data_IF_191031219471
#
_entry.id   IF_191031219471
#
_cell.length_a   1.000
_cell.length_b   1.000
_cell.length_c   1.000
_cell.angle_alpha   90.00
_cell.angle_beta   90.00
_cell.angle_gamma   90.00
#
_symmetry.space_group_name_H-M   'P 1'
#
loop_
_entity.id
_entity.type
_entity.pdbx_description
1 polymer ?
#
# COMPACT_ATOMS: atom_id res chain seq x y z
N UNK A 1 7.81 1.05 -3.83
CA UNK A 1 8.40 2.46 -3.76
C UNK A 1 9.10 3.10 -3.19
N UNK A 2 10.31 2.65 -2.47
CA UNK A 2 10.73 3.47 -0.65
C UNK A 2 10.64 4.94 -0.79
N UNK A 3 10.58 4.96 0.21
CA UNK A 3 9.86 6.50 1.09
C UNK A 3 11.22 7.32 0.78
N UNK A 4 12.00 7.08 0.77
CA UNK A 4 13.21 8.13 -0.04
C UNK A 4 13.32 8.33 -1.80
N UNK A 5 13.13 7.49 -2.48
CA UNK A 5 12.72 8.01 -3.93
C UNK A 5 11.30 8.49 -3.93
N UNK A 6 10.35 8.13 -3.32
CA UNK A 6 9.21 9.10 -3.21
C UNK A 6 9.29 10.83 -3.22
N UNK A 7 10.04 10.80 -1.88
CA UNK A 7 10.54 12.69 -1.75
C UNK A 7 11.18 12.76 -3.15
N UNK A 8 12.27 12.19 -3.66
CA UNK A 8 12.74 12.43 -4.91
C UNK A 8 12.28 13.06 -6.11
N UNK A 9 11.17 11.93 -6.46
CA UNK A 9 9.99 12.29 -7.69
C UNK A 9 9.61 13.73 -6.98
N UNK A 10 9.21 14.01 -6.21
CA UNK A 10 7.99 15.24 -5.88
C UNK A 10 8.76 16.30 -6.17
N UNK A 11 10.50 16.39 -6.48
CA UNK A 11 11.05 17.24 -6.92
C UNK A 11 11.80 17.87 -7.81
N UNK A 12 11.27 16.89 -8.65
CA UNK A 12 11.38 16.35 -10.02
C UNK A 12 10.52 16.84 -11.33
N UNK A 13 9.60 16.41 -10.63
CA UNK A 13 8.33 16.58 -11.51
C UNK A 13 7.86 18.05 -10.98
N UNK A 14 7.87 18.79 -12.49
CA UNK A 14 7.84 20.24 -12.20
C UNK A 14 5.68 20.55 -12.30
N UNK A 15 5.12 19.78 -10.99
CA UNK A 15 3.78 20.36 -10.60
C UNK A 15 3.87 21.62 -9.71
N UNK A 16 2.94 22.38 -10.48
CA UNK A 16 2.41 23.95 -10.25
C UNK A 16 2.24 23.99 -8.88
N UNK A 17 1.99 22.40 -8.02
CA UNK A 17 1.60 22.81 -6.58
C UNK A 17 2.49 22.26 -6.18
N UNK A 18 3.05 23.43 -4.74
CA UNK A 18 4.12 22.59 -3.74
C UNK A 18 3.41 21.75 -3.04
N UNK A 19 4.30 20.07 -3.95
CA UNK A 19 3.93 19.21 -2.96
C UNK A 19 4.95 19.46 -1.62
N UNK A 20 3.83 18.54 -0.66
CA UNK A 20 4.82 18.74 0.66
C UNK A 20 5.37 17.62 0.90
N UNK A 21 6.74 17.18 1.11
CA UNK A 21 7.62 16.43 0.47
C UNK A 21 7.26 15.08 1.76
N UNK A 22 7.83 15.59 3.08
CA UNK A 22 6.82 14.74 4.42
C UNK A 22 5.55 14.02 3.61
N UNK A 23 4.76 14.19 3.00
CA UNK A 23 3.43 13.33 2.61
C UNK A 23 4.12 12.49 1.54
N UNK A 24 4.98 12.27 0.84
CA UNK A 24 5.44 11.58 0.14
C UNK A 24 6.23 10.56 0.61
N UNK A 25 6.85 11.28 1.86
CA UNK A 25 7.82 9.96 3.14
C UNK A 25 6.92 9.29 3.84
N UNK A 26 5.78 9.87 4.17
CA UNK A 26 4.61 8.93 4.91
C UNK A 26 4.18 8.12 3.72
N UNK A 27 3.88 8.35 2.42
CA UNK A 27 3.43 7.47 1.90
C UNK A 27 4.57 6.07 1.24
N UNK A 28 5.60 6.67 0.93
CA UNK A 28 6.23 5.68 0.91
C UNK A 28 6.13 4.95 2.13
N UNK A 29 6.59 4.72 3.08
CA UNK A 29 7.05 4.64 4.69
C UNK A 29 5.16 3.67 4.89
N UNK A 30 3.72 4.12 4.39
CA UNK A 30 2.62 3.29 4.72
C UNK A 30 1.72 3.05 3.89
N UNK A 31 2.19 2.97 2.58
CA UNK A 31 1.45 2.03 1.25
C UNK A 31 1.76 0.98 1.15
N UNK A 32 2.23 0.05 1.61
CA UNK A 32 2.19 -1.42 1.88
C UNK A 32 2.28 -1.72 3.90
N UNK A 33 1.69 -1.02 4.62
CA UNK A 33 1.71 -1.06 5.77
C UNK A 33 0.42 -2.00 6.15
N UNK A 34 -0.72 -2.41 5.29
CA UNK A 34 -1.40 -3.48 5.45
C UNK A 34 -1.21 -4.93 5.76
N UNK A 35 0.33 -4.93 4.69
CA UNK A 35 1.04 -6.16 4.83
C UNK A 35 1.11 -6.65 6.07
N UNK A 36 1.78 -6.14 6.96
CA UNK A 36 2.06 -6.49 8.14
C UNK A 36 1.02 -6.74 8.99
N UNK A 37 -0.41 -5.91 8.94
CA UNK A 37 -1.86 -6.45 9.51
C UNK A 37 -1.96 -7.48 8.68
N UNK A 38 -2.09 -8.46 7.43
CA UNK A 38 -2.43 -9.12 6.99
C UNK A 38 -0.87 -10.79 7.64
N UNK A 39 0.23 -10.27 7.64
CA UNK A 39 0.98 -11.01 8.21
C UNK A 39 0.79 -11.77 9.93
N UNK A 40 0.61 -10.34 10.09
CA UNK A 40 0.19 -10.58 12.28
C UNK A 40 -1.42 -11.65 11.83
N UNK A 41 -2.08 -11.35 11.52
CA UNK A 41 -3.59 -12.17 11.62
C UNK A 41 -3.51 -13.20 10.84
N UNK A 42 -2.76 -13.68 9.77
CA UNK A 42 -2.78 -14.80 9.02
C UNK A 42 -1.79 -15.08 8.68
N UNK A 43 -0.80 -15.34 9.28
CA UNK A 43 0.90 -15.65 9.37
C UNK A 43 0.90 -16.99 8.44
N UNK A 44 -0.06 -17.92 8.22
CA UNK A 44 -0.16 -19.32 7.44
C UNK A 44 -0.27 -18.80 6.02
N UNK A 45 -1.04 -17.82 6.05
CA UNK A 45 -1.92 -17.37 4.57
C UNK A 45 -0.83 -16.72 3.86
N UNK A 46 -0.55 -15.80 4.79
CA UNK A 46 0.44 -15.00 3.76
C UNK A 46 1.60 -15.34 3.94
N UNK A 47 1.97 -16.45 4.25
CA UNK A 47 3.02 -17.35 3.90
C UNK A 47 3.17 -18.05 2.62
N UNK A 48 2.12 -18.62 2.59
CA UNK A 48 1.78 -19.55 1.26
C UNK A 48 1.66 -18.37 0.04
N UNK A 49 1.04 -17.41 0.46
CA UNK A 49 0.65 -16.21 -0.69
C UNK A 49 2.13 -15.39 -1.37
N UNK A 50 2.98 -15.58 -0.22
CA UNK A 50 4.24 -15.04 -0.83
C UNK A 50 5.14 -16.03 -1.52
N UNK A 51 4.99 -17.65 -0.82
CA UNK A 51 5.82 -18.10 -1.99
C UNK A 51 5.01 -18.49 -3.34
N UNK A 52 3.41 -18.42 -3.66
CA UNK A 52 2.74 -18.37 -4.54
C UNK A 52 2.78 -17.71 -5.52
N UNK A 53 2.41 -16.36 -5.04
CA UNK A 53 2.11 -15.41 -5.74
C UNK A 53 3.04 -14.64 -6.70
N UNK A 54 4.56 -15.07 -6.33
CA UNK A 54 5.51 -14.52 -7.80
C UNK A 54 5.66 -15.92 -8.44
N UNK A 55 4.98 -16.61 -8.60
CA UNK A 55 5.16 -17.64 -10.27
C UNK A 55 4.20 -17.65 -10.85
N UNK A 56 3.11 -16.87 -10.76
CA UNK A 56 2.36 -16.09 -11.97
C UNK A 56 2.38 -14.66 -12.62
N UNK A 57 2.69 -14.26 -13.26
CA UNK A 57 3.07 -12.93 -13.68
C UNK A 57 2.25 -12.13 -13.85
N UNK A 58 0.68 -13.00 -14.53
CA UNK A 58 -0.67 -12.11 -14.53
C UNK A 58 -1.70 -11.63 -13.57
N UNK A 59 -1.20 -12.67 -12.25
CA UNK A 59 -1.66 -11.78 -10.78
C UNK A 59 -0.93 -11.12 -9.84
N UNK A 60 -1.58 -10.48 -9.53
CA UNK A 60 -1.12 -9.58 -8.05
C UNK A 60 -1.62 -10.22 -7.11
N UNK A 61 -0.39 -9.84 -6.18
CA UNK A 61 -0.83 -10.29 -4.25
C UNK A 61 -2.12 -10.03 -4.23
N UNK A 62 -2.43 -8.65 -4.73
CA UNK A 62 -4.02 -8.30 -4.44
C UNK A 62 -5.20 -9.27 -4.44
N UNK A 63 -5.12 -9.94 -5.53
CA UNK A 63 -5.77 -10.94 -6.09
C UNK A 63 -6.16 -11.93 -5.44
N UNK A 64 -4.72 -12.34 -5.06
CA UNK A 64 -4.85 -13.88 -3.96
C UNK A 64 -4.90 -13.64 -2.87
N UNK A 65 -5.49 -12.85 -2.22
CA UNK A 65 -5.26 -12.19 -1.03
C UNK A 65 -6.90 -12.11 -1.04
N UNK A 66 -7.60 -11.28 -2.36
CA UNK A 66 -9.11 -11.24 -2.47
C UNK A 66 -9.40 -12.88 -2.60
N UNK A 67 -8.76 -13.42 -3.43
CA UNK A 67 -9.85 -14.60 -3.42
C UNK A 67 -9.76 -15.71 -1.97
N UNK A 68 -8.91 -15.36 -1.30
CA UNK A 68 -8.26 -16.36 -0.01
C UNK A 68 -8.92 -16.23 1.33
N UNK A 69 -9.48 -14.24 1.11
CA UNK A 69 -10.01 -13.72 2.61
C UNK A 69 -10.73 -12.96 2.32
N UNK A 70 -11.29 -12.60 1.14
CA UNK A 70 -12.51 -11.45 0.92
C UNK A 70 -11.22 -9.89 0.95
N UNK A 71 -10.47 -10.04 1.52
CA UNK A 71 -10.08 -8.23 1.04
C UNK A 71 -8.49 -8.96 0.96
N UNK A 72 -8.03 -7.42 0.90
CA UNK A 72 -6.62 -7.21 0.45
C UNK A 72 -5.97 -6.42 1.13
N UNK A 73 -4.84 -6.39 1.28
CA UNK A 73 -3.73 -5.51 1.79
C UNK A 73 -3.96 -3.71 2.01
N UNK A 74 -4.46 -3.58 1.01
CA UNK A 74 -5.10 -2.08 0.45
C UNK A 74 -6.03 -1.77 1.86
N UNK A 75 -7.05 -2.71 1.40
CA UNK A 75 -8.20 -2.43 2.89
C UNK A 75 -7.80 -2.61 3.73
N UNK A 76 -7.36 -3.70 4.14
CA UNK A 76 -6.38 -3.58 5.92
C UNK A 76 -5.62 -2.74 6.27
N UNK A 77 -4.34 -1.96 5.57
CA UNK A 77 -3.96 -1.05 5.59
C UNK A 77 -4.84 0.33 5.81
N UNK A 78 -5.57 0.30 5.16
CA UNK A 78 -6.67 1.98 5.10
C UNK A 78 -7.50 1.73 6.63
N UNK A 79 -8.22 0.40 7.27
CA UNK A 79 -8.25 0.24 8.33
C UNK A 79 -7.35 0.05 9.72
N UNK A 80 -6.79 0.63 9.48
CA UNK A 80 -5.25 0.79 10.60
C UNK A 80 -5.37 2.12 10.38
N UNK A 81 -5.08 2.70 9.39
CA UNK A 81 -4.73 4.36 9.34
C UNK A 81 -6.14 4.76 9.68
N UNK A 82 -7.19 4.89 9.30
CA UNK A 82 -9.02 4.93 9.85
C UNK A 82 -8.36 4.62 11.79
N UNK A 83 -8.00 3.93 12.21
CA UNK A 83 -8.16 3.16 13.28
C UNK A 83 -6.83 4.14 14.10
N UNK A 84 -5.69 4.14 13.51
CA UNK A 84 -4.93 5.55 14.05
C UNK A 84 -5.24 6.59 13.96
N UNK A 85 -6.16 7.02 13.14
CA UNK A 85 -6.54 8.70 12.74
C UNK A 85 -5.42 9.35 12.28
N UNK A 86 -4.84 8.93 11.16
CA UNK A 86 -4.42 9.05 10.14
C UNK A 86 -5.26 10.10 8.99
N UNK A 87 -4.33 11.17 8.67
CA UNK A 87 -4.91 11.90 7.19
C UNK A 87 -5.43 11.38 6.60
N UNK A 88 -7.21 11.60 6.26
CA UNK A 88 -6.97 11.26 4.87
C UNK A 88 -6.75 10.78 3.67
N UNK A 89 -5.87 11.92 3.38
CA UNK A 89 -4.97 11.87 2.41
C UNK A 89 -4.32 10.72 2.24
N UNK A 90 -3.41 10.23 3.65
CA UNK A 90 -2.79 9.17 4.20
C UNK A 90 -3.55 7.85 3.56
N UNK A 91 -4.80 7.74 4.50
CA UNK A 91 -5.52 6.61 4.14
C UNK A 91 -5.73 6.30 2.57
N UNK A 92 -6.24 7.47 2.26
CA UNK A 92 -7.06 7.45 0.36
C UNK A 92 -5.56 6.86 -0.40
N UNK A 93 -4.23 7.79 0.18
CA UNK A 93 -2.95 6.69 -0.99
C UNK A 93 -2.53 5.09 -0.48
N UNK A 94 -3.09 4.77 1.02
CA UNK A 94 -2.87 3.24 1.36
C UNK A 94 -4.11 2.45 0.97
N UNK A 95 -5.42 3.01 0.10
CA UNK A 95 -6.45 2.22 -0.28
C UNK A 95 -6.20 2.22 -1.62
N UNK A 96 -5.39 3.26 -2.29
CA UNK A 96 -5.69 3.10 -3.73
C UNK A 96 -4.72 3.56 -4.57
N UNK A 97 -3.46 2.75 -3.70
CA UNK A 97 -1.96 3.34 -4.77
C UNK A 97 -1.56 2.49 -5.79
N UNK A 98 -2.41 1.30 -5.69
CA UNK A 98 -2.75 0.16 -7.12
C UNK A 98 -3.06 0.80 -8.17
N UNK A 99 -4.50 1.44 -8.28
CA UNK A 99 -5.40 2.12 -9.07
C UNK A 99 -5.24 3.41 -10.18
N UNK A 100 -4.42 3.11 -11.01
CA UNK A 100 -3.86 4.24 -11.61
C UNK A 100 -4.73 5.14 -12.30
N UNK A 101 -6.63 4.53 -12.33
CA UNK A 101 -7.32 5.33 -12.46
C UNK A 101 -7.92 6.42 -11.49
N UNK A 102 -7.68 6.13 -9.75
CA UNK A 102 -7.88 7.04 -8.89
C UNK A 102 -7.24 7.88 -8.98
#
# INVERSE_FOLDING_TARGET
>A
MTAELASGFASQANLKQSLDPNQFYLFGLFHNIGILVLTNRFPNIMSELFTTAPEDKEKHLIDYEKETIDFNHHQAGAWLGQKWKLPYEIIDVIEHHHDPAY
#
